data_IF_397033362462
#
_entry.id   IF_397033362462
#
_cell.length_a   1.000
_cell.length_b   1.000
_cell.length_c   1.000
_cell.angle_alpha   90.00
_cell.angle_beta   90.00
_cell.angle_gamma   90.00
#
_symmetry.space_group_name_H-M   'P 1'
#
loop_
_entity.id
_entity.type
_entity.pdbx_description
1 polymer ?
#
# COMPACT_ATOMS: atom_id res chain seq x y z
N UNK A 1 -9.47 -16.54 -6.24
CA UNK A 1 -10.37 -15.27 -6.85
C UNK A 1 -11.82 -15.78 -7.02
N UNK A 2 -11.89 -17.39 -7.74
CA UNK A 2 -13.14 -18.11 -7.95
C UNK A 2 -13.73 -18.18 -7.22
N UNK A 3 -13.40 -18.59 -5.83
CA UNK A 3 -14.25 -18.84 -4.82
C UNK A 3 -14.99 -18.06 -4.28
N UNK A 4 -14.23 -16.66 -4.07
CA UNK A 4 -14.73 -15.52 -3.62
C UNK A 4 -16.45 -15.29 -4.14
N UNK A 5 -16.55 -15.30 -6.03
CA UNK A 5 -17.47 -15.27 -6.30
C UNK A 5 -18.77 -16.11 -6.26
N UNK A 6 -18.16 -17.27 -6.44
CA UNK A 6 -19.11 -18.18 -5.85
C UNK A 6 -19.86 -18.55 -4.33
N UNK A 7 -18.25 -18.20 -3.84
CA UNK A 7 -19.29 -18.24 -1.66
C UNK A 7 -20.46 -17.39 -2.20
N UNK A 8 -19.93 -15.59 -2.09
CA UNK A 8 -20.61 -14.69 -2.24
C UNK A 8 -22.10 -14.80 -2.46
N UNK A 9 -21.97 -15.20 -4.16
CA UNK A 9 -23.22 -15.29 -5.20
C UNK A 9 -24.40 -16.52 -4.35
N UNK A 10 -23.78 -17.38 -3.92
CA UNK A 10 -24.58 -18.76 -3.27
C UNK A 10 -25.26 -17.80 -1.97
N UNK A 11 -24.95 -16.79 -1.34
CA UNK A 11 -25.12 -16.73 0.31
C UNK A 11 -26.16 -15.20 -0.35
N UNK A 12 -25.91 -14.62 -0.79
CA UNK A 12 -26.47 -13.39 -1.66
C UNK A 12 -27.88 -14.45 -2.36
N UNK A 13 -27.67 -15.33 -2.76
CA UNK A 13 -28.97 -16.21 -3.39
C UNK A 13 -29.75 -16.44 -2.59
N UNK A 14 -29.18 -17.16 -1.28
CA UNK A 14 -29.87 -17.70 0.01
C UNK A 14 -30.69 -16.58 0.84
N UNK A 15 -30.01 -15.44 0.40
CA UNK A 15 -30.51 -14.21 1.71
C UNK A 15 -31.69 -13.48 0.71
N UNK A 16 -31.43 -13.57 -0.44
CA UNK A 16 -33.34 -13.18 -1.26
C UNK A 16 -34.14 -14.27 -1.16
N UNK A 17 -33.71 -15.49 -1.66
CA UNK A 17 -34.53 -16.62 -1.69
C UNK A 17 -35.07 -16.73 0.43
N UNK A 18 -34.47 -16.45 1.07
CA UNK A 18 -34.82 -16.63 2.28
C UNK A 18 -36.24 -15.34 2.94
N UNK A 19 -35.78 -14.10 2.42
CA UNK A 19 -36.65 -13.21 2.27
C UNK A 19 -38.02 -12.52 1.51
N UNK A 20 -37.50 -13.66 0.43
CA UNK A 20 -39.00 -13.72 -0.50
C UNK A 20 -39.71 -14.47 0.35
N UNK A 21 -39.01 -15.66 0.87
CA UNK A 21 -39.92 -16.82 1.68
C UNK A 21 -40.50 -16.33 2.83
N UNK A 22 -39.70 -15.65 3.82
CA UNK A 22 -40.90 -14.80 4.73
C UNK A 22 -41.75 -13.95 4.51
N UNK A 23 -41.15 -13.10 3.16
CA UNK A 23 -42.23 -12.34 2.84
C UNK A 23 -43.65 -13.02 2.85
N UNK A 24 -43.58 -13.68 1.63
CA UNK A 24 -44.73 -14.11 1.22
C UNK A 24 -45.48 -15.52 2.09
N UNK A 25 -44.59 -16.14 3.42
CA UNK A 25 -45.37 -16.65 4.74
C UNK A 25 -45.76 -16.23 5.29
N UNK A 26 -45.58 -15.29 5.97
CA UNK A 26 -45.20 -14.16 7.38
C UNK A 26 -45.60 -13.23 6.95
N UNK A 27 -46.58 -12.70 8.05
CA UNK A 27 -46.88 -11.15 8.01
C UNK A 27 -46.45 -10.09 8.48
N UNK A 28 -44.89 -10.42 8.34
CA UNK A 28 -44.13 -9.47 9.17
C UNK A 28 -44.54 -8.00 8.16
N UNK A 29 -44.05 -7.33 8.43
CA UNK A 29 -43.36 -6.24 7.47
C UNK A 29 -41.84 -6.19 6.96
N UNK A 30 -41.63 -5.79 5.67
CA UNK A 30 -40.47 -5.90 4.76
C UNK A 30 -39.48 -5.77 5.72
N UNK A 31 -39.62 -4.20 6.63
CA UNK A 31 -38.44 -3.60 7.34
C UNK A 31 -38.11 -4.94 8.64
N UNK A 32 -38.81 -5.18 9.24
CA UNK A 32 -38.73 -7.10 10.38
C UNK A 32 -38.41 -7.86 10.01
N UNK A 33 -38.55 -8.16 8.57
CA UNK A 33 -37.78 -9.51 8.12
C UNK A 33 -36.19 -9.39 7.85
N UNK A 34 -35.94 -7.70 7.04
CA UNK A 34 -34.78 -7.29 6.76
C UNK A 34 -34.29 -7.40 7.83
N UNK A 35 -34.28 -6.54 8.71
CA UNK A 35 -34.00 -6.70 10.20
C UNK A 35 -32.97 -7.71 10.67
N UNK A 36 -34.32 -8.66 10.86
CA UNK A 36 -33.94 -10.34 11.29
C UNK A 36 -32.97 -10.99 10.23
N UNK A 37 -32.92 -10.67 9.25
CA UNK A 37 -31.70 -11.20 8.27
C UNK A 37 -30.52 -10.63 8.65
N UNK A 38 -30.13 -9.56 8.29
CA UNK A 38 -29.24 -8.88 8.60
C UNK A 38 -28.37 -9.26 10.06
N UNK A 39 -29.37 -9.25 11.02
CA UNK A 39 -28.65 -9.50 12.57
C UNK A 39 -28.25 -11.54 12.37
N UNK A 40 -29.00 -11.96 11.87
CA UNK A 40 -28.86 -13.61 11.28
C UNK A 40 -27.56 -13.28 10.40
N UNK A 41 -27.46 -12.86 9.38
CA UNK A 41 -26.34 -13.32 8.53
C UNK A 41 -25.05 -12.88 9.66
N UNK A 42 -25.15 -11.46 9.85
CA UNK A 42 -24.11 -10.87 10.54
C UNK A 42 -23.40 -11.98 11.56
N UNK A 43 -24.80 -12.70 12.62
CA UNK A 43 -24.21 -13.33 13.85
C UNK A 43 -24.03 -14.44 13.30
N UNK A 44 -24.04 -15.21 12.26
CA UNK A 44 -23.30 -16.51 11.47
C UNK A 44 -22.15 -16.20 10.71
N UNK A 45 -22.27 -14.87 10.35
CA UNK A 45 -20.95 -15.03 9.53
C UNK A 45 -19.40 -14.44 10.12
N UNK A 46 -20.31 -13.57 11.49
CA UNK A 46 -18.92 -13.16 12.14
C UNK A 46 -17.78 -13.97 13.08
N UNK A 47 -18.77 -14.81 13.66
CA UNK A 47 -17.89 -15.86 14.45
C UNK A 47 -17.22 -16.89 13.37
N UNK A 48 -18.24 -17.28 12.01
CA UNK A 48 -16.82 -17.91 10.77
C UNK A 48 -16.19 -17.54 10.22
N UNK A 49 -16.08 -16.22 9.89
CA UNK A 49 -14.89 -15.27 9.34
C UNK A 49 -14.06 -15.02 10.49
N UNK A 50 -14.28 -14.90 11.93
CA UNK A 50 -13.38 -15.02 12.72
C UNK A 50 -12.26 -16.10 13.00
N UNK A 51 -13.25 -17.30 12.89
CA UNK A 51 -12.39 -18.69 12.67
C UNK A 51 -11.23 -19.50 11.76
N UNK A 52 -12.34 -18.50 10.65
CA UNK A 52 -11.52 -19.05 9.16
C UNK A 52 -10.93 -17.61 7.98
N UNK A 53 -10.01 -17.20 8.77
CA UNK A 53 -9.36 -15.23 8.32
C UNK A 53 -9.09 -15.89 7.36
N UNK A 54 -9.52 -15.49 6.12
CA UNK A 54 -8.99 -15.09 4.59
C UNK A 54 -8.45 -14.03 4.49
N UNK A 55 -8.55 -12.47 5.58
CA UNK A 55 -7.75 -10.99 4.88
C UNK A 55 -9.12 -10.51 4.98
N UNK A 56 -8.91 -9.20 5.29
CA UNK A 56 -9.82 -7.94 5.94
C UNK A 56 -10.55 -7.35 5.00
N UNK A 57 -10.22 -7.45 3.43
CA UNK A 57 -11.18 -7.04 2.40
C UNK A 57 -12.11 -8.27 1.93
N UNK A 58 -11.84 -9.65 2.59
CA UNK A 58 -12.47 -10.89 2.16
C UNK A 58 -13.88 -10.41 3.10
N UNK A 59 -13.66 -9.90 4.24
CA UNK A 59 -14.23 -10.06 5.22
C UNK A 59 -15.06 -8.64 5.20
N UNK A 60 -14.42 -8.01 4.70
CA UNK A 60 -15.71 -6.58 4.89
C UNK A 60 -16.73 -6.69 3.60
N UNK A 61 -16.27 -7.24 2.35
CA UNK A 61 -17.00 -7.49 1.09
C UNK A 61 -18.16 -8.38 1.73
N UNK A 62 -18.14 -9.34 2.20
CA UNK A 62 -19.21 -9.88 2.76
C UNK A 62 -19.78 -9.33 3.66
N UNK A 63 -19.69 -8.76 4.53
CA UNK A 63 -20.31 -7.97 5.95
C UNK A 63 -20.61 -6.82 5.04
N UNK A 64 -20.60 -6.20 3.90
CA UNK A 64 -20.78 -5.16 3.40
C UNK A 64 -22.34 -5.99 2.56
N UNK A 65 -22.31 -6.99 2.14
CA UNK A 65 -23.29 -6.96 1.31
C UNK A 65 -24.45 -7.98 1.72
N UNK A 66 -24.08 -8.58 2.78
CA UNK A 66 -25.23 -9.28 3.63
C UNK A 66 -25.52 -8.39 4.53
N UNK A 67 -25.32 -7.27 4.36
CA UNK A 67 -26.34 -6.04 5.32
C UNK A 67 -27.12 -5.21 4.01
N UNK A 68 -26.34 -4.97 3.33
CA UNK A 68 -26.85 -4.08 2.06
C UNK A 68 -28.34 -5.23 0.96
N UNK A 69 -28.17 -6.13 1.35
CA UNK A 69 -29.05 -6.96 0.62
C UNK A 69 -30.21 -6.89 0.76
N UNK A 70 -30.60 -7.32 2.56
CA UNK A 70 -31.99 -7.38 2.92
C UNK A 70 -32.33 -5.62 3.50
N UNK A 71 -31.09 -5.05 3.43
CA UNK A 71 -31.38 -3.24 3.50
C UNK A 71 -32.39 -3.20 2.26
N UNK A 72 -31.56 -3.00 1.34
CA UNK A 72 -32.38 -2.79 -0.15
C UNK A 72 -33.57 -3.53 -0.50
N UNK A 73 -33.91 -4.50 -0.04
CA UNK A 73 -35.13 -5.39 -0.19
C UNK A 73 -36.24 -5.39 0.78
N UNK A 74 -35.64 -5.07 2.15
CA UNK A 74 -36.78 -4.13 3.22
C UNK A 74 -37.59 -2.67 2.73
N UNK A 75 -36.28 -2.32 2.11
CA UNK A 75 -36.64 -0.27 1.39
C UNK A 75 -38.03 -1.08 0.69
N UNK A 76 -37.76 -1.81 -0.46
CA UNK A 76 -38.93 -2.06 -1.63
C UNK A 76 -39.90 -2.69 -1.22
N UNK A 77 -40.00 -3.52 -0.47
CA UNK A 77 -41.09 -3.91 -0.18
C UNK A 77 -42.17 -3.72 0.97
N UNK A 78 -41.01 -2.51 1.67
CA UNK A 78 -41.86 -1.35 2.66
C UNK A 78 -42.55 -0.24 1.97
N UNK A 79 -42.37 -0.12 0.52
CA UNK A 79 -43.00 0.48 -0.03
C UNK A 79 -44.01 0.07 -0.81
N UNK A 80 -44.11 -1.30 -1.20
CA UNK A 80 -44.92 -2.04 -2.07
C UNK A 80 -46.01 -2.35 -0.73
N UNK A 81 -46.31 -2.43 0.48
CA UNK A 81 -46.86 -2.53 1.48
C UNK A 81 -47.46 -1.28 1.47
N UNK A 82 -47.17 -0.23 1.75
CA UNK A 82 -47.36 0.97 2.00
C UNK A 82 -48.24 1.49 1.09
N UNK A 83 -48.13 1.36 -0.25
CA UNK A 83 -49.07 1.84 -1.87
C UNK A 83 -50.46 1.07 -1.04
N UNK A 84 -49.64 -0.45 -1.06
CA UNK A 84 -51.44 -1.62 -0.83
C UNK A 84 -52.62 -1.21 0.36
N UNK A 85 -51.47 -0.51 1.91
CA UNK A 85 -52.51 -0.24 2.71
C UNK A 85 -53.22 1.42 1.96
N UNK A 86 -52.81 2.11 1.48
CA UNK A 86 -53.01 3.65 0.91
C UNK A 86 -54.17 3.56 -0.03
N UNK A 87 -55.66 2.99 0.01
CA UNK A 87 -57.21 3.31 -0.83
C UNK A 87 -57.31 5.42 -0.57
N UNK A 88 -55.89 6.07 -0.21
CA UNK A 88 -56.19 6.98 0.05
C UNK A 88 -55.55 8.67 -0.58
N UNK A 89 -56.20 9.16 -1.01
CA UNK A 89 -55.56 10.29 -1.83
C UNK A 89 -55.10 11.39 -1.64
N UNK A 90 -53.35 11.31 -1.24
CA UNK A 90 -52.48 12.39 -1.52
C UNK A 90 -51.33 11.75 -2.41
N UNK A 91 -50.82 12.36 -3.43
CA UNK A 91 -49.86 11.97 -4.08
C UNK A 91 -48.14 12.75 -3.08
N UNK A 92 -47.85 11.44 -2.30
CA UNK A 92 -46.40 11.31 -1.74
C UNK A 92 -45.42 11.79 -2.48
N UNK A 93 -44.92 12.61 -2.24
CA UNK A 93 -43.94 13.09 -3.11
C UNK A 93 -42.52 12.31 -3.42
N UNK A 94 -42.15 12.60 -4.84
CA UNK A 94 -41.24 11.61 -5.28
C UNK A 94 -39.63 12.02 -5.49
N UNK A 95 -39.38 12.12 -4.10
CA UNK A 95 -37.89 12.93 -3.55
C UNK A 95 -37.77 12.59 -2.09
N UNK A 96 -37.00 11.17 -1.56
CA UNK A 96 -36.50 11.29 -0.12
C UNK A 96 -34.85 11.95 -0.58
N UNK A 97 -35.46 13.62 0.55
CA UNK A 97 -33.83 14.31 0.97
C UNK A 97 -33.27 13.50 1.90
N UNK A 98 -33.11 12.56 2.41
CA UNK A 98 -32.05 11.90 2.82
C UNK A 98 -31.21 11.42 2.67
N UNK A 99 -31.47 10.22 1.66
CA UNK A 99 -30.99 9.34 0.79
C UNK A 99 -29.91 10.41 0.04
N UNK A 100 -30.89 11.37 -0.93
CA UNK A 100 -29.99 13.17 -1.53
C UNK A 100 -28.97 13.25 -1.22
N UNK A 101 -28.69 13.79 0.56
CA UNK A 101 -28.04 14.60 0.97
C UNK A 101 -26.78 13.40 1.57
N UNK A 102 -27.23 12.30 1.53
CA UNK A 102 -25.85 11.58 1.62
C UNK A 102 -25.24 10.83 0.30
N UNK A 103 -25.80 10.77 -0.50
CA UNK A 103 -25.01 10.92 -1.89
C UNK A 103 -24.50 12.14 -2.25
N UNK A 104 -24.89 13.51 -1.82
CA UNK A 104 -24.08 14.71 -2.32
C UNK A 104 -22.86 14.90 -1.80
N UNK A 105 -23.09 14.51 0.49
CA UNK A 105 -22.13 13.89 1.27
C UNK A 105 -20.79 13.14 0.30
N UNK A 106 -20.93 12.04 0.04
CA UNK A 106 -20.29 11.13 -0.57
C UNK A 106 -19.74 11.76 -1.89
N UNK A 107 -20.34 12.46 -2.89
CA UNK A 107 -19.56 12.78 -4.00
C UNK A 107 -18.48 14.10 -3.55
N UNK A 108 -18.81 14.76 -2.62
CA UNK A 108 -18.29 15.67 -1.75
C UNK A 108 -16.58 15.26 -1.53
N UNK A 109 -16.93 13.94 -0.39
CA UNK A 109 -15.37 13.60 -0.21
C UNK A 109 -14.95 12.51 -1.52
N UNK A 110 -15.32 12.25 -2.27
CA UNK A 110 -14.64 11.44 -3.37
C UNK A 110 -14.26 12.27 -4.19
N UNK A 111 -14.10 13.88 -4.31
CA UNK A 111 -14.00 15.09 -4.81
C UNK A 111 -12.63 15.39 -3.77
N UNK A 112 -12.84 15.62 -3.05
CA UNK A 112 -11.91 16.41 -1.99
C UNK A 112 -10.44 15.25 -1.71
N UNK A 113 -11.16 13.73 -1.24
CA UNK A 113 -10.10 12.77 -1.44
C UNK A 113 -9.17 12.63 -2.95
N UNK A 114 -10.00 12.60 -4.20
CA UNK A 114 -9.49 12.21 -5.45
C UNK A 114 -8.28 13.71 -5.12
N UNK A 115 -8.63 14.69 -4.80
CA UNK A 115 -8.07 15.62 -5.01
C UNK A 115 -6.43 16.07 -4.21
N UNK A 116 -6.46 15.11 -3.29
CA UNK A 116 -5.33 15.09 -1.75
C UNK A 116 -4.64 14.41 -2.36
N UNK A 117 -5.29 12.78 -3.06
CA UNK A 117 -4.63 11.39 -3.56
C UNK A 117 -3.45 12.19 -5.02
N UNK A 118 -4.16 12.94 -6.13
CA UNK A 118 -3.48 13.40 -7.40
C UNK A 118 -2.50 14.48 -6.31
N UNK A 119 -3.01 15.31 -5.93
CA UNK A 119 -1.91 16.37 -4.96
C UNK A 119 -0.35 14.89 -4.12
N UNK A 120 -0.73 14.42 -3.82
CA UNK A 120 0.10 13.43 -3.11
C UNK A 120 1.10 12.91 -4.12
N UNK A 121 0.59 12.19 -5.42
CA UNK A 121 1.09 11.79 -6.06
C UNK A 121 1.82 12.55 -7.31
N UNK A 122 1.08 13.49 -7.93
CA UNK A 122 1.65 14.34 -8.88
C UNK A 122 2.57 15.68 -8.19
N UNK A 123 2.64 15.95 -7.28
CA UNK A 123 2.93 17.05 -6.59
C UNK A 123 2.28 18.19 -6.62
N UNK A 124 1.86 19.57 -6.27
CA UNK A 124 1.84 20.51 -6.19
C UNK A 124 1.31 21.05 -7.51
N UNK A 125 0.04 21.32 -7.79
CA UNK A 125 -0.19 22.25 -8.81
C UNK A 125 -0.05 23.67 -8.73
N UNK A 126 1.00 24.61 -9.85
CA UNK A 126 1.26 25.39 -9.64
C UNK A 126 0.29 26.57 -9.46
N UNK A 127 -0.87 26.59 -9.71
CA UNK A 127 -2.39 27.43 -9.68
C UNK A 127 -2.86 27.17 -8.25
N UNK A 128 -2.78 25.99 -7.68
CA UNK A 128 -2.91 26.14 -6.28
C UNK A 128 -1.98 26.98 -5.14
N UNK A 129 -0.65 26.83 -5.83
CA UNK A 129 0.35 26.85 -5.22
C UNK A 129 0.56 28.25 -5.31
N UNK A 130 0.15 28.92 -6.00
CA UNK A 130 0.43 30.71 -5.90
C UNK A 130 -0.56 31.29 -5.58
N UNK A 131 -1.94 30.51 -5.51
CA UNK A 131 -3.27 31.02 -4.84
C UNK A 131 -2.92 30.54 -2.91
N UNK A 132 -2.36 29.76 -2.61
CA UNK A 132 -2.67 29.61 -0.90
C UNK A 132 -0.83 29.42 -0.26
N UNK A 133 0.24 29.44 -0.99
CA UNK A 133 1.60 29.78 -1.02
C UNK A 133 2.59 30.88 -0.93
N UNK A 134 3.15 31.36 0.04
CA UNK A 134 3.67 32.67 -0.41
C UNK A 134 5.08 32.38 -1.84
N UNK A 135 5.06 33.78 -2.28
CA UNK A 135 6.52 33.36 -3.46
C UNK A 135 7.42 33.03 -2.83
N UNK A 136 8.15 32.19 -3.20
CA UNK A 136 9.54 31.28 -2.58
C UNK A 136 10.59 31.91 -3.19
N UNK A 137 11.38 32.58 -2.01
CA UNK A 137 12.33 33.73 -1.99
C UNK A 137 13.98 33.17 -2.84
N UNK A 138 13.82 31.86 -3.01
CA UNK A 138 14.76 31.24 -3.85
C UNK A 138 14.08 30.59 -5.18
N UNK A 139 14.97 30.66 -6.37
CA UNK A 139 14.81 30.18 -7.65
C UNK A 139 14.44 28.90 -8.06
N UNK A 140 14.82 27.97 -6.92
CA UNK A 140 14.76 26.87 -6.87
C UNK A 140 13.80 25.60 -6.55
N UNK A 141 13.39 25.02 -7.37
CA UNK A 141 12.05 24.78 -8.04
C UNK A 141 12.17 23.43 -6.58
N UNK A 142 11.23 23.93 -5.46
CA UNK A 142 11.12 22.45 -4.55
C UNK A 142 10.29 21.58 -4.50
N UNK A 143 10.21 20.26 -5.44
CA UNK A 143 9.38 19.56 -5.40
C UNK A 143 8.76 18.91 -4.37
N UNK A 144 7.87 19.45 -4.11
CA UNK A 144 6.54 18.68 -2.91
C UNK A 144 6.05 17.25 -3.00
N UNK A 145 6.62 16.65 -4.42
CA UNK A 145 6.28 15.43 -3.91
C UNK A 145 6.81 14.18 -2.93
N UNK A 146 5.77 13.36 -2.17
CA UNK A 146 6.19 12.69 -1.28
C UNK A 146 7.08 11.48 -2.13
N UNK A 147 8.13 10.82 -1.76
CA UNK A 147 9.17 10.09 -2.70
C UNK A 147 8.85 8.65 -2.70
N UNK A 148 7.39 8.35 -2.46
CA UNK A 148 7.52 7.33 -1.59
C UNK A 148 7.51 6.70 -0.29
N UNK A 149 6.86 5.62 0.51
CA UNK A 149 7.11 5.22 1.34
C UNK A 149 8.73 4.65 1.27
N UNK A 150 9.78 5.09 2.56
CA UNK A 150 10.71 4.99 2.09
C UNK A 150 10.89 2.98 2.21
N UNK A 151 11.45 3.01 0.94
CA UNK A 151 11.66 1.50 0.60
C UNK A 151 11.60 0.16 1.09
N UNK A 152 10.05 0.14 1.50
CA UNK A 152 9.63 -0.75 2.49
C UNK A 152 8.03 -0.60 2.54
N UNK A 153 7.32 -0.70 1.75
CA UNK A 153 5.84 -1.53 1.96
C UNK A 153 5.56 -2.85 3.16
N UNK A 154 5.81 -2.36 4.43
CA UNK A 154 5.50 -2.46 5.16
C UNK A 154 4.47 -3.55 5.29
N UNK A 155 3.55 -3.08 4.29
CA UNK A 155 1.43 -3.68 4.62
C UNK A 155 1.76 -4.63 3.50
N UNK A 156 2.70 -5.60 3.03
CA UNK A 156 2.79 -7.02 2.19
C UNK A 156 3.55 -7.99 2.81
N UNK A 157 2.44 -8.63 3.52
CA UNK A 157 2.75 -10.35 4.01
C UNK A 157 3.66 -10.53 4.45
N UNK A 158 3.31 -11.63 5.78
CA UNK A 158 4.22 -12.23 6.69
C UNK A 158 5.36 -12.96 6.06
N UNK A 159 5.38 -13.53 4.61
CA UNK A 159 6.04 -14.27 4.16
C UNK A 159 7.17 -13.68 3.41
N UNK A 160 7.46 -12.21 3.15
CA UNK A 160 8.29 -11.83 2.36
C UNK A 160 9.09 -10.98 3.88
N UNK A 161 8.63 -11.12 5.51
CA UNK A 161 8.95 -10.67 6.23
C UNK A 161 9.93 -12.01 6.79
N UNK A 162 8.92 -13.10 6.77
CA UNK A 162 9.92 -14.21 6.97
C UNK A 162 11.26 -14.98 6.27
N UNK A 163 11.07 -15.04 5.13
CA UNK A 163 12.28 -14.74 3.93
C UNK A 163 13.35 -13.55 4.73
N UNK A 164 12.92 -12.59 4.38
CA UNK A 164 14.32 -11.50 5.17
C UNK A 164 14.62 -11.52 6.62
N UNK A 165 13.89 -12.53 7.30
CA UNK A 165 14.43 -12.96 8.70
C UNK A 165 15.34 -13.81 8.40
N UNK A 166 14.83 -14.84 7.74
CA UNK A 166 15.89 -15.95 6.78
C UNK A 166 16.83 -15.54 6.39
N UNK A 167 17.30 -14.67 5.38
CA UNK A 167 18.06 -14.07 4.62
C UNK A 167 19.09 -13.23 5.62
N UNK A 168 18.71 -12.50 6.62
CA UNK A 168 19.44 -11.92 8.06
C UNK A 168 20.52 -12.75 8.57
N UNK A 169 19.20 -13.98 9.01
CA UNK A 169 19.76 -15.03 10.04
C UNK A 169 20.90 -15.55 8.95
N UNK A 170 20.45 -16.18 8.34
CA UNK A 170 22.32 -16.76 7.23
C UNK A 170 23.15 -15.75 7.19
N UNK A 171 23.02 -14.32 6.17
CA UNK A 171 24.27 -13.44 6.63
C UNK A 171 24.25 -13.35 7.84
N UNK A 172 24.10 -13.22 9.10
CA UNK A 172 24.80 -13.34 10.42
C UNK A 172 25.48 -14.85 10.29
N UNK A 173 24.87 -15.95 10.57
CA UNK A 173 25.43 -17.03 10.57
C UNK A 173 26.61 -16.77 9.73
N UNK A 174 27.35 -16.91 8.61
CA UNK A 174 27.89 -16.53 7.63
C UNK A 174 28.81 -15.47 8.21
N UNK A 175 28.63 -14.79 9.11
CA UNK A 175 30.10 -13.77 9.71
C UNK A 175 30.20 -12.90 8.63
N UNK A 176 30.64 -12.75 7.46
CA UNK A 176 30.97 -11.89 6.55
C UNK A 176 30.58 -10.67 7.54
N UNK A 177 32.86 -9.92 7.23
CA UNK A 177 32.56 -8.44 7.76
C UNK A 177 32.97 -7.82 6.24
N UNK A 178 32.10 -6.58 6.22
CA UNK A 178 31.93 -5.80 4.97
C UNK A 178 32.08 -4.02 5.74
N UNK A 179 33.56 -3.70 5.49
CA UNK A 179 34.09 -2.03 5.17
C UNK A 179 33.85 -1.55 4.01
N UNK A 180 32.95 -0.21 4.10
CA UNK A 180 32.98 0.31 3.02
C UNK A 180 33.18 2.06 3.12
N UNK A 181 33.46 2.97 2.15
CA UNK A 181 34.09 3.78 2.28
C UNK A 181 34.19 4.90 0.69
N UNK A 182 34.46 5.72 0.66
CA UNK A 182 35.09 6.54 -0.34
C UNK A 182 36.72 6.85 -0.22
N UNK A 183 37.25 6.25 -1.36
CA UNK A 183 38.59 6.85 -1.48
C UNK A 183 38.74 8.24 -1.68
N UNK A 184 38.99 8.99 -0.46
CA UNK A 184 38.87 10.01 -0.21
C UNK A 184 37.35 11.27 -0.16
N UNK A 185 37.15 12.03 -0.60
CA UNK A 185 36.15 12.99 -0.52
C UNK A 185 35.22 12.60 -1.42
N UNK A 186 33.43 12.26 -1.08
CA UNK A 186 32.45 12.40 -1.97
C UNK A 186 32.22 13.70 -2.45
N UNK A 187 32.34 14.77 -3.11
CA UNK A 187 32.24 15.50 -3.82
C UNK A 187 31.11 15.78 -5.23
N UNK A 188 29.52 16.78 -5.11
CA UNK A 188 28.49 16.47 -5.84
C UNK A 188 28.95 16.60 -7.17
N UNK A 189 28.80 15.84 -8.61
CA UNK A 189 29.55 16.32 -9.58
C UNK A 189 30.89 16.19 -9.80
N UNK A 190 31.37 15.36 -8.81
CA UNK A 190 32.83 15.05 -9.36
C UNK A 190 33.12 13.42 -9.28
N UNK A 191 33.86 12.87 -9.75
CA UNK A 191 34.20 11.64 -9.58
C UNK A 191 34.86 10.92 -8.22
N UNK A 192 34.17 10.38 -7.78
CA UNK A 192 34.88 9.27 -6.41
C UNK A 192 34.63 7.93 -6.40
N UNK A 193 35.79 7.76 -6.03
CA UNK A 193 35.76 6.28 -6.30
C UNK A 193 35.72 5.74 -4.83
N UNK A 194 34.96 4.62 -4.69
CA UNK A 194 33.78 4.04 -3.35
C UNK A 194 34.38 2.44 -3.51
N UNK A 195 34.32 2.00 -2.36
CA UNK A 195 35.07 0.76 -2.14
C UNK A 195 34.63 0.13 -1.21
N UNK A 196 34.21 -1.29 -1.51
CA UNK A 196 34.06 -2.20 -0.35
C UNK A 196 34.80 -3.60 0.15
N UNK A 197 35.35 -3.73 1.07
CA UNK A 197 36.02 -4.41 1.50
C UNK A 197 35.36 -5.85 2.46
N UNK A 198 35.52 -6.96 1.71
CA UNK A 198 34.60 -7.98 2.65
C UNK A 198 35.64 -8.99 2.63
N UNK A 199 35.38 -9.72 3.86
CA UNK A 199 36.17 -10.57 4.27
C UNK A 199 35.44 -11.33 4.98
N UNK A 200 35.44 -12.36 5.74
CA UNK A 200 34.51 -13.54 5.90
C UNK A 200 34.98 -13.53 7.47
N UNK A 201 34.25 -14.81 8.04
CA UNK A 201 34.88 -15.13 9.35
C UNK A 201 35.51 -15.13 10.11
N UNK A 202 36.74 -15.90 9.19
CA UNK A 202 37.96 -16.40 9.56
C UNK A 202 38.93 -15.28 9.55
N UNK A 203 38.51 -13.93 8.82
CA UNK A 203 38.92 -12.95 8.28
C UNK A 203 40.31 -12.81 7.14
N UNK A 204 39.39 -14.22 5.87
CA UNK A 204 40.16 -14.71 5.31
C UNK A 204 38.91 -13.67 4.01
N UNK A 205 39.78 -12.99 2.73
CA UNK A 205 39.42 -11.95 2.21
C UNK A 205 38.28 -12.87 1.13
N UNK A 206 37.06 -12.39 1.05
CA UNK A 206 36.43 -13.28 0.06
C UNK A 206 36.65 -12.73 -1.52
N UNK A 207 36.97 -13.07 -2.47
CA UNK A 207 37.11 -13.20 -3.62
C UNK A 207 36.17 -13.42 -4.56
N UNK A 208 36.51 -13.46 -5.78
CA UNK A 208 35.40 -13.61 -6.88
C UNK A 208 33.46 -13.57 -6.66
N UNK A 209 33.18 -12.37 -5.78
CA UNK A 209 32.19 -12.28 -5.60
C UNK A 209 31.69 -11.02 -6.12
N UNK A 210 30.11 -11.14 -6.67
CA UNK A 210 29.26 -10.14 -7.73
C UNK A 210 28.92 -9.21 -6.79
N UNK A 211 30.06 -7.57 -6.54
CA UNK A 211 29.42 -6.74 -6.12
C UNK A 211 28.62 -5.49 -6.65
N UNK A 212 27.14 -6.10 -6.21
CA UNK A 212 26.33 -4.91 -7.54
C UNK A 212 25.54 -3.81 -6.32
N UNK A 213 25.20 -2.57 -6.68
CA UNK A 213 24.22 -1.70 -5.81
C UNK A 213 23.67 -0.52 -6.94
N UNK A 214 22.97 -0.05 -5.41
CA UNK A 214 22.51 1.38 -5.43
C UNK A 214 22.83 2.15 -4.64
N UNK A 215 22.97 3.71 -5.21
CA UNK A 215 22.93 4.69 -4.25
C UNK A 215 21.04 5.72 -4.73
N UNK A 216 20.69 5.54 -3.36
CA UNK A 216 19.00 6.04 -3.75
C UNK A 216 19.18 7.34 -3.26
N UNK A 217 18.35 8.18 -3.72
CA UNK A 217 18.43 9.37 -3.44
C UNK A 217 17.18 9.73 -2.88
N UNK A 218 16.91 10.13 -1.56
CA UNK A 218 15.43 10.24 -0.43
C UNK A 218 14.74 10.94 -0.78
N UNK A 219 15.07 11.87 -1.82
CA UNK A 219 14.15 13.06 -2.00
C UNK A 219 13.73 12.92 -3.60
N UNK A 220 14.13 11.40 -4.67
CA UNK A 220 13.79 11.61 -6.15
C UNK A 220 14.45 10.37 -6.65
N UNK A 221 13.92 9.64 -6.56
CA UNK A 221 14.53 7.84 -6.98
C UNK A 221 14.70 7.89 -8.69
N UNK A 222 14.65 9.28 -9.45
CA UNK A 222 14.72 9.75 -10.73
C UNK A 222 16.39 9.57 -10.96
N UNK A 223 16.86 9.76 -9.48
CA UNK A 223 18.31 10.00 -9.67
C UNK A 223 19.12 8.97 -8.68
N UNK A 224 18.57 7.88 -8.64
CA UNK A 224 18.97 6.86 -8.33
C UNK A 224 20.36 6.03 -9.34
N UNK A 225 21.58 5.97 -8.67
CA UNK A 225 22.43 5.47 -9.25
C UNK A 225 22.79 4.12 -9.38
N UNK A 226 22.73 2.96 -10.43
CA UNK A 226 22.87 1.76 -10.13
C UNK A 226 24.27 1.65 -10.61
N UNK A 227 25.33 0.50 -9.84
CA UNK A 227 26.56 0.39 -10.20
C UNK A 227 27.22 -0.97 -10.30
N UNK A 228 27.97 -1.25 -10.82
CA UNK A 228 29.11 -2.60 -10.72
C UNK A 228 29.91 -2.60 -10.13
N UNK A 229 30.78 -3.20 -9.35
CA UNK A 229 31.74 -2.92 -9.05
C UNK A 229 32.72 -3.99 -9.43
N UNK A 230 34.14 -3.97 -9.53
CA UNK A 230 35.15 -4.50 -10.11
C UNK A 230 36.17 -5.09 -9.18
N UNK A 231 36.47 -6.20 -8.86
CA UNK A 231 37.74 -6.70 -7.79
C UNK A 231 38.87 -6.21 -8.16
N UNK A 232 39.35 -5.29 -7.48
CA UNK A 232 40.96 -5.06 -7.59
C UNK A 232 42.00 -5.65 -7.05
N UNK A 233 41.55 -6.08 -5.87
CA UNK A 233 42.47 -6.85 -5.05
C UNK A 233 41.60 -8.27 -4.44
N UNK A 234 42.23 -9.22 -3.63
CA UNK A 234 41.53 -10.48 -3.47
C UNK A 234 40.75 -10.00 -2.03
N UNK A 235 38.90 -9.82 -2.38
CA UNK A 235 38.29 -9.37 -1.59
C UNK A 235 38.03 -7.88 -1.26
N UNK A 236 38.39 -7.14 -2.30
CA UNK A 236 38.21 -5.43 -2.36
C UNK A 236 38.02 -5.01 -3.79
N UNK A 237 36.82 -4.49 -3.66
CA UNK A 237 35.90 -4.29 -4.47
C UNK A 237 35.68 -2.78 -4.83
N UNK A 238 36.15 -2.27 -5.72
CA UNK A 238 36.23 -0.97 -6.48
C UNK A 238 35.01 -0.34 -7.97
N UNK A 239 34.68 0.57 -7.65
CA UNK A 239 33.95 1.53 -8.20
C UNK A 239 33.85 2.84 -8.54
N UNK A 240 34.01 3.76 -9.37
CA UNK A 240 34.28 4.89 -10.20
C UNK A 240 32.28 5.23 -10.38
N UNK A 241 32.20 6.52 -9.37
CA UNK A 241 30.89 6.90 -9.96
C UNK A 241 31.03 8.44 -9.33
N UNK A 242 29.55 8.96 -10.40
CA UNK A 242 29.42 10.62 -9.89
C UNK A 242 27.90 10.53 -9.14
N UNK A 243 27.99 11.15 -8.26
CA UNK A 243 26.48 11.65 -7.37
C UNK A 243 26.70 13.00 -7.71
N UNK A 244 25.15 13.42 -8.75
CA UNK A 244 25.28 14.74 -9.29
C UNK A 244 24.36 15.61 -8.24
N UNK A 245 24.28 15.55 -6.81
CA UNK A 245 23.77 16.48 -5.80
C UNK A 245 24.30 16.15 -4.41
N UNK A 246 24.80 16.97 -3.83
CA UNK A 246 24.93 17.27 -2.62
C UNK A 246 24.25 16.47 -1.49
N UNK A 247 24.57 16.16 -0.24
CA UNK A 247 23.40 15.84 0.55
C UNK A 247 23.81 14.38 1.01
N UNK A 248 22.45 13.77 1.40
CA UNK A 248 22.07 12.61 2.25
C UNK A 248 21.97 11.22 0.72
N UNK A 249 22.62 10.23 1.11
CA UNK A 249 22.56 9.39 -0.01
C UNK A 249 22.18 7.57 0.63
N UNK A 250 21.38 7.06 0.43
CA UNK A 250 21.19 5.43 1.19
C UNK A 250 21.66 4.80 -0.09
N UNK A 251 22.65 3.97 0.85
CA UNK A 251 23.49 2.78 -0.22
C UNK A 251 22.63 1.27 0.16
N UNK A 252 22.72 0.69 -1.01
CA UNK A 252 21.91 -0.59 -1.25
C UNK A 252 23.09 -1.69 -1.89
N UNK A 253 23.64 -2.28 -1.45
CA UNK A 253 24.58 -2.83 -1.85
C UNK A 253 24.08 -4.34 -1.61
N UNK A 254 24.74 -5.55 -2.69
CA UNK A 254 24.22 -6.64 -3.09
C UNK A 254 25.69 -7.40 -2.95
N UNK A 255 26.00 -8.56 -2.73
CA UNK A 255 27.50 -9.40 -2.90
C UNK A 255 27.12 -10.93 -3.00
N UNK A 256 27.74 -11.56 -3.84
CA UNK A 256 27.10 -12.40 -4.33
C UNK A 256 28.11 -13.40 -4.52
N UNK A 257 28.27 -14.98 -3.98
CA UNK A 257 29.57 -15.51 -4.27
C UNK A 257 28.93 -16.84 -4.88
N UNK A 258 28.90 -16.98 -5.82
CA UNK A 258 27.81 -18.68 -5.78
C UNK A 258 26.58 -18.15 -5.61
N UNK A 259 25.98 -19.56 -4.39
CA UNK A 259 24.59 -19.23 -4.01
C UNK A 259 24.49 -18.64 -2.88
N UNK A 260 25.61 -18.19 -2.28
CA UNK A 260 25.49 -17.39 -1.13
C UNK A 260 25.77 -15.23 -1.45
N UNK A 261 24.46 -14.77 -1.09
CA UNK A 261 24.08 -13.51 -0.93
C UNK A 261 24.07 -12.89 0.50
N UNK A 262 24.56 -11.72 0.36
CA UNK A 262 24.52 -10.73 1.81
C UNK A 262 24.46 -9.30 1.28
N UNK A 263 23.56 -9.17 1.60
CA UNK A 263 22.87 -7.39 1.25
C UNK A 263 23.58 -6.51 2.94
N UNK A 264 23.87 -5.26 1.86
CA UNK A 264 24.53 -4.07 2.85
C UNK A 264 23.96 -2.59 2.86
N UNK A 265 23.40 -2.14 3.89
CA UNK A 265 22.95 -1.01 3.86
C UNK A 265 23.58 -0.09 4.39
N UNK A 266 23.63 0.92 3.70
CA UNK A 266 24.79 2.42 4.33
C UNK A 266 24.09 3.48 4.51
N UNK A 267 24.53 4.66 4.81
CA UNK A 267 24.24 5.75 4.69
C UNK A 267 25.22 6.66 4.53
N UNK A 268 25.81 7.73 3.07
CA UNK A 268 26.86 8.43 2.76
C UNK A 268 26.49 9.77 2.72
N UNK A 269 27.27 10.91 3.02
CA UNK A 269 27.03 12.07 2.92
C UNK A 269 28.02 13.06 1.43
N UNK A 270 27.33 13.43 0.79
CA UNK A 270 28.10 13.98 -0.32
C UNK A 270 28.21 15.43 -0.41
N UNK A 271 29.84 16.49 -0.19
CA UNK A 271 29.59 17.63 0.22
C UNK A 271 29.14 18.28 -1.11
N UNK A 272 29.18 19.54 -0.84
CA UNK A 272 28.46 20.22 -2.14
C UNK A 272 30.14 21.16 -2.73
N UNK A 273 30.22 21.37 -3.46
CA UNK A 273 31.94 22.37 -3.96
C UNK A 273 31.85 23.20 -3.17
#
# INVERSE_FOLDING_TARGET
MSNLVYSLGIVLAIEIAVFAMLYRWTRFAGKQIAFFLVVIAVALFLPFGILNWQGLDYFIIHVTFYIMIPYVLGIITSHWEARQAENSETPQRWFHWGPAVLVGFFLTLVVVDGTILTLAEKGMNANFAKRFLPEPRSKNIIVSKFPGPVSHDYQEKEAQFNQYLKARESQQKRGWKVQKGWLGKAIANQPAIFKIKVVDQQGDPVSQASVTGRFLRSSDENKDIEFSMQESNPGEYLVKLILPEPGRWSLVAKIERGDESHEVRAVTQVQKE
#
